data_IF_212831531552
#
_entry.id   IF_212831531552
#
_cell.length_a   1.000
_cell.length_b   1.000
_cell.length_c   1.000
_cell.angle_alpha   90.00
_cell.angle_beta   90.00
_cell.angle_gamma   90.00
#
_symmetry.space_group_name_H-M   'P 1'
#
loop_
_entity.id
_entity.type
_entity.pdbx_description
1 polymer ?
#
# COMPACT_ATOMS: atom_id res chain seq x y z
N UNK A 1 -17.05 -8.62 1.54
CA UNK A 1 -16.39 -10.28 1.28
C UNK A 1 -16.66 -11.50 1.73
N UNK A 2 -17.43 -11.97 1.96
CA UNK A 2 -17.95 -13.53 2.90
C UNK A 2 -16.53 -13.81 3.33
N UNK A 3 -15.44 -13.72 4.45
CA UNK A 3 -14.61 -14.82 4.24
C UNK A 3 -14.83 -16.56 4.56
N UNK A 4 -14.47 -17.30 4.22
CA UNK A 4 -14.68 -18.61 3.96
C UNK A 4 -14.94 -19.06 5.33
N UNK A 5 -15.79 -20.14 5.94
CA UNK A 5 -15.88 -20.52 7.43
C UNK A 5 -14.64 -21.44 7.55
N UNK A 6 -14.13 -22.21 6.82
CA UNK A 6 -12.81 -22.51 6.73
C UNK A 6 -11.28 -21.50 7.18
N UNK A 7 -11.71 -20.64 6.85
CA UNK A 7 -10.45 -19.70 6.54
C UNK A 7 -10.39 -19.63 8.66
N UNK A 8 -11.46 -18.61 8.65
CA UNK A 8 -11.66 -18.82 10.46
C UNK A 8 -12.13 -19.84 10.88
N UNK A 9 -12.18 -20.88 10.62
CA UNK A 9 -11.60 -22.62 11.83
C UNK A 9 -9.79 -22.61 11.87
N UNK A 10 -9.34 -22.86 10.45
CA UNK A 10 -7.95 -22.73 10.62
C UNK A 10 -7.41 -21.38 11.57
N UNK A 11 -7.81 -20.50 11.23
CA UNK A 11 -7.19 -19.48 12.34
C UNK A 11 -7.23 -19.76 13.49
N UNK A 12 -8.90 -19.98 14.48
CA UNK A 12 -8.95 -20.33 15.81
C UNK A 12 -8.03 -21.07 15.96
N UNK A 13 -8.15 -22.70 15.08
CA UNK A 13 -7.04 -23.93 15.35
C UNK A 13 -5.62 -23.55 15.67
N UNK A 14 -5.08 -22.64 15.25
CA UNK A 14 -3.94 -22.52 14.78
C UNK A 14 -3.42 -21.44 16.00
N UNK A 15 -3.96 -19.90 16.42
CA UNK A 15 -4.10 -19.14 17.09
C UNK A 15 -5.47 -18.70 18.06
N UNK A 16 -5.91 -19.33 18.30
CA UNK A 16 -6.65 -19.19 19.10
C UNK A 16 -6.96 -19.23 20.84
N UNK A 17 -5.69 -19.84 21.05
CA UNK A 17 -5.06 -19.93 21.96
C UNK A 17 -4.00 -18.48 22.59
N UNK A 18 -3.81 -17.88 21.72
CA UNK A 18 -3.03 -16.40 21.56
C UNK A 18 -3.73 -15.29 21.47
N UNK A 19 -4.69 -15.67 20.14
CA UNK A 19 -5.39 -14.30 20.07
C UNK A 19 -6.94 -14.88 19.94
N UNK A 20 -7.80 -13.25 20.27
CA UNK A 20 -9.05 -13.34 19.86
C UNK A 20 -9.05 -13.03 18.35
N UNK A 21 -10.36 -13.97 18.06
CA UNK A 21 -10.35 -13.94 16.45
C UNK A 21 -12.16 -13.40 16.26
N UNK A 22 -12.23 -12.19 15.91
CA UNK A 22 -13.89 -11.78 15.68
C UNK A 22 -13.58 -11.89 14.12
N UNK A 23 -15.05 -12.42 13.61
CA UNK A 23 -15.37 -12.88 12.73
C UNK A 23 -16.90 -12.72 12.70
N UNK A 24 -17.68 -11.45 12.11
CA UNK A 24 -19.25 -11.60 12.10
C UNK A 24 -20.13 -12.85 11.78
N UNK A 25 -20.86 -13.79 12.24
CA UNK A 25 -21.31 -14.07 11.60
C UNK A 25 -22.11 -13.63 10.71
N UNK A 26 -21.80 -13.79 8.78
CA UNK A 26 -22.77 -13.81 8.04
C UNK A 26 -23.94 -13.88 7.97
N UNK A 27 -25.35 -13.50 7.53
CA UNK A 27 -26.49 -14.02 7.72
C UNK A 27 -26.52 -14.67 6.62
N UNK A 28 -27.03 -15.53 6.18
CA UNK A 28 -27.17 -16.27 4.57
C UNK A 28 -28.16 -15.64 4.54
N UNK A 29 -28.74 -14.31 4.26
CA UNK A 29 -29.73 -13.75 4.00
C UNK A 29 -29.69 -12.52 2.85
N UNK A 30 -30.35 -12.55 1.54
CA UNK A 30 -30.33 -11.96 0.94
C UNK A 30 -30.93 -10.34 1.42
N UNK A 31 -30.22 -9.43 2.35
CA UNK A 31 -31.14 -8.59 2.70
C UNK A 31 -29.67 -7.90 2.67
N UNK A 32 -29.45 -6.92 1.70
CA UNK A 32 -28.35 -5.60 1.20
C UNK A 32 -28.02 -4.95 2.12
N UNK A 33 -29.12 -4.54 2.99
CA UNK A 33 -28.84 -3.11 3.86
C UNK A 33 -27.96 -3.89 5.61
N UNK A 34 -28.29 -5.00 5.91
CA UNK A 34 -27.54 -5.85 6.64
C UNK A 34 -26.19 -6.12 6.49
N UNK A 35 -25.95 -6.47 5.34
CA UNK A 35 -24.50 -6.50 5.04
C UNK A 35 -23.82 -5.67 4.76
N UNK A 36 -24.74 -4.00 4.29
CA UNK A 36 -23.68 -3.12 4.16
C UNK A 36 -23.71 -2.11 5.26
N UNK A 37 -24.45 -2.29 6.22
CA UNK A 37 -24.10 -2.51 7.72
C UNK A 37 -23.07 -2.96 8.60
N UNK A 38 -23.17 -4.53 8.01
CA UNK A 38 -22.04 -5.05 8.49
C UNK A 38 -20.36 -4.83 8.06
N UNK A 39 -20.63 -4.77 6.39
CA UNK A 39 -19.26 -3.88 6.04
C UNK A 39 -18.63 -2.67 6.66
N UNK A 40 -19.77 -1.54 6.76
CA UNK A 40 -19.35 -0.44 7.58
C UNK A 40 -18.91 -0.30 8.57
N UNK A 41 -19.50 -1.24 9.30
CA UNK A 41 -19.23 -1.48 10.79
C UNK A 41 -17.53 -2.01 10.92
N UNK A 42 -17.47 -3.17 10.11
CA UNK A 42 -16.30 -3.75 10.48
C UNK A 42 -14.98 -3.04 9.66
N UNK A 43 -15.12 -1.80 8.53
CA UNK A 43 -14.28 -0.82 7.93
C UNK A 43 -13.84 0.03 9.15
N UNK A 44 -15.19 0.63 9.55
CA UNK A 44 -14.66 1.76 10.91
C UNK A 44 -14.38 0.77 11.86
N UNK A 45 -14.10 -0.37 12.56
CA UNK A 45 -13.47 -1.15 13.51
C UNK A 45 -12.18 -0.91 12.65
N UNK A 46 -11.83 -1.87 11.87
CA UNK A 46 -9.92 -1.66 11.01
C UNK A 46 -9.57 -0.28 11.33
N UNK A 47 -10.38 0.63 10.91
CA UNK A 47 -9.79 2.05 10.61
C UNK A 47 -9.60 2.62 11.89
N UNK A 48 -9.99 1.78 12.83
CA UNK A 48 -9.53 2.55 13.99
C UNK A 48 -8.37 1.54 15.19
N UNK A 49 -8.05 0.49 14.48
CA UNK A 49 -7.11 -0.28 14.66
C UNK A 49 -5.47 0.44 14.76
N UNK A 50 -4.84 0.07 15.52
CA UNK A 50 -3.55 0.55 15.45
C UNK A 50 -2.47 0.70 14.76
N UNK A 51 -2.94 -1.02 13.98
CA UNK A 51 -2.24 -1.51 13.30
C UNK A 51 -2.90 -2.77 12.28
N UNK A 52 -2.85 -2.34 10.94
CA UNK A 52 -3.67 -3.18 10.34
C UNK A 52 -2.79 -3.64 8.95
N UNK A 53 -3.27 -5.40 9.05
CA UNK A 53 -2.43 -6.19 7.71
C UNK A 53 -3.25 -6.38 6.79
N UNK A 54 -3.10 -6.15 5.75
CA UNK A 54 -4.31 -6.59 4.31
C UNK A 54 -3.44 -6.50 3.36
N UNK A 55 -4.12 -6.38 2.29
CA UNK A 55 -3.68 -6.70 0.74
C UNK A 55 -4.09 -4.88 0.33
N UNK A 56 -3.91 -4.71 -0.57
CA UNK A 56 -3.89 -2.98 -0.75
C UNK A 56 -4.94 -3.79 -2.75
N UNK A 57 -4.31 -4.52 -2.96
CA UNK A 57 -5.39 -5.14 -4.31
C UNK A 57 -7.01 -4.90 -3.69
N UNK A 58 -7.27 -4.87 -2.58
CA UNK A 58 -8.71 -4.80 -2.05
C UNK A 58 -9.33 -3.39 -1.87
N UNK A 59 -10.33 -2.79 -2.66
CA UNK A 59 -10.88 -1.80 -2.31
C UNK A 59 -11.18 -1.25 -0.89
N UNK A 60 -11.26 -2.17 -0.13
CA UNK A 60 -12.35 -2.67 1.00
C UNK A 60 -10.89 -1.97 2.16
N UNK A 61 -9.35 -2.68 1.92
CA UNK A 61 -8.50 -1.97 2.75
C UNK A 61 -7.87 -0.51 2.51
N UNK A 62 -7.84 -0.36 0.53
CA UNK A 62 -8.08 0.98 1.09
C UNK A 62 -8.41 2.10 1.80
N UNK A 63 -9.75 2.05 1.60
CA UNK A 63 -10.86 2.80 2.52
C UNK A 63 -10.44 2.62 3.86
N UNK A 64 -10.57 1.92 3.94
CA UNK A 64 -9.79 1.37 5.93
C UNK A 64 -8.56 2.20 6.41
N UNK A 65 -7.70 2.30 5.45
CA UNK A 65 -6.51 3.06 5.52
C UNK A 65 -6.76 4.59 5.03
N UNK A 66 -7.28 4.75 4.30
CA UNK A 66 -7.88 6.36 4.19
C UNK A 66 -8.34 6.85 5.64
N UNK A 67 -9.34 6.10 5.94
CA UNK A 67 -10.11 7.05 6.97
C UNK A 67 -9.45 6.80 8.40
N UNK A 68 -8.38 6.09 8.21
CA UNK A 68 -7.33 5.19 9.52
C UNK A 68 -6.83 7.13 9.73
N UNK A 69 -6.23 7.44 8.55
CA UNK A 69 -5.44 9.09 8.52
C UNK A 69 -6.72 9.96 9.38
N UNK A 70 -8.19 9.94 8.94
CA UNK A 70 -8.94 10.66 9.76
C UNK A 70 -8.84 10.80 11.09
N UNK A 71 -8.81 9.66 11.88
CA UNK A 71 -8.81 9.11 12.78
C UNK A 71 -7.59 9.06 13.65
N UNK A 72 -6.70 8.79 13.21
CA UNK A 72 -5.28 9.07 14.82
C UNK A 72 -4.46 10.22 14.09
N UNK A 73 -4.62 10.80 12.96
CA UNK A 73 -3.45 11.82 12.78
C UNK A 73 -2.39 11.20 11.66
N UNK A 74 -1.50 11.34 11.67
CA UNK A 74 -0.37 10.38 10.85
C UNK A 74 -0.49 9.12 11.30
N UNK A 75 -1.42 8.06 10.02
CA UNK A 75 -1.18 6.93 10.21
C UNK A 75 -0.97 6.42 9.28
N UNK A 76 0.14 7.09 8.15
CA UNK A 76 0.54 6.22 6.94
C UNK A 76 1.54 5.37 7.20
N UNK A 77 2.28 4.64 8.49
CA UNK A 77 2.94 3.63 8.33
C UNK A 77 1.96 2.31 9.28
N UNK A 78 0.81 3.00 9.68
CA UNK A 78 0.13 2.04 10.72
C UNK A 78 -0.79 0.71 9.66
N UNK A 79 -0.09 0.45 8.41
CA UNK A 79 -0.50 -0.14 7.69
C UNK A 79 0.18 -0.99 6.94
N UNK A 80 0.78 -2.50 7.23
CA UNK A 80 1.03 -3.23 6.26
C UNK A 80 0.46 -4.28 4.91
N UNK A 81 0.66 -3.44 3.84
CA UNK A 81 0.17 -3.90 3.01
C UNK A 81 1.16 -5.68 2.04
N UNK A 82 0.68 -6.75 1.81
CA UNK A 82 1.31 -7.77 1.36
C UNK A 82 1.23 -8.10 0.17
N UNK A 83 0.77 -7.10 -0.92
CA UNK A 83 0.56 -6.85 -2.36
C UNK A 83 1.21 -5.48 -2.59
N UNK A 84 0.63 -4.56 -2.79
CA UNK A 84 0.75 -3.32 -2.88
C UNK A 84 0.98 -2.28 -2.21
N UNK A 85 1.90 -1.01 -2.77
CA UNK A 85 1.80 -0.01 -1.92
C UNK A 85 0.35 1.02 -2.13
N UNK A 86 -0.05 1.70 -1.43
CA UNK A 86 -0.59 2.40 -1.36
C UNK A 86 -0.42 3.73 -2.70
N UNK A 87 0.59 4.44 -2.92
CA UNK A 87 1.10 5.05 -4.49
C UNK A 87 1.00 4.18 -5.67
N UNK A 88 0.80 3.11 -5.48
CA UNK A 88 1.10 2.55 -6.97
C UNK A 88 -0.61 2.58 -7.42
N UNK A 89 -1.61 3.06 -6.39
CA UNK A 89 -3.14 3.23 -7.11
C UNK A 89 -3.23 4.43 -8.11
N UNK A 90 -2.22 5.20 -7.82
CA UNK A 90 -2.21 6.68 -8.55
C UNK A 90 -2.07 6.35 -9.97
N UNK A 91 -2.03 7.60 -10.87
CA UNK A 91 -1.64 7.25 -11.70
C UNK A 91 0.05 8.16 -12.11
N UNK A 92 0.81 7.62 -12.60
CA UNK A 92 2.55 8.41 -13.11
C UNK A 92 2.77 8.26 -11.42
N UNK A 93 3.00 7.08 -10.88
CA UNK A 93 4.12 6.98 -9.78
C UNK A 93 5.18 7.24 -10.31
N UNK A 94 6.11 7.94 -9.41
CA UNK A 94 6.95 8.74 -9.94
C UNK A 94 8.20 9.00 -8.10
N UNK A 95 9.07 8.26 -8.37
CA UNK A 95 10.17 8.09 -7.27
C UNK A 95 11.07 9.08 -7.78
N UNK A 96 12.14 9.88 -6.85
CA UNK A 96 13.34 10.28 -7.11
C UNK A 96 14.31 9.94 -6.32
N UNK A 97 15.22 9.80 -7.25
CA UNK A 97 16.67 9.42 -6.74
C UNK A 97 17.19 10.31 -5.63
N UNK A 98 17.65 9.79 -4.70
CA UNK A 98 18.13 10.63 -3.51
C UNK A 98 19.62 10.90 -3.27
N UNK A 99 20.05 9.91 -3.77
CA UNK A 99 21.51 9.99 -4.36
C UNK A 99 21.99 8.67 -5.28
N UNK A 100 23.41 8.99 -5.75
CA UNK A 100 23.69 8.49 -6.58
C UNK A 100 24.15 6.90 -6.91
N UNK A 101 23.50 6.21 -7.71
CA UNK A 101 23.55 4.38 -7.94
C UNK A 101 24.36 3.47 -8.88
N UNK A 102 25.22 3.54 -8.50
CA UNK A 102 26.50 2.83 -9.91
C UNK A 102 26.36 1.21 -9.32
N UNK A 103 25.54 0.45 -10.44
CA UNK A 103 25.62 -0.98 -10.10
C UNK A 103 27.63 -1.49 -10.51
N UNK A 104 28.01 -1.97 -9.29
CA UNK A 104 29.28 -2.73 -9.42
C UNK A 104 29.37 -3.98 -9.47
N UNK A 105 29.91 -4.32 -10.47
CA UNK A 105 30.44 -5.61 -10.87
C UNK A 105 31.07 -6.64 -9.78
N UNK A 106 31.21 -6.02 -8.77
CA UNK A 106 31.96 -7.17 -7.90
C UNK A 106 30.35 -8.15 -6.91
N UNK A 107 29.41 -7.68 -6.84
CA UNK A 107 28.47 -8.28 -6.35
C UNK A 107 27.78 -8.63 -7.56
N UNK A 108 27.10 -9.76 -7.50
CA UNK A 108 25.88 -10.54 -8.68
C UNK A 108 24.94 -9.62 -9.08
N UNK A 109 25.32 -8.45 -10.27
CA UNK A 109 24.20 -7.67 -10.84
C UNK A 109 22.93 -8.58 -10.90
N UNK A 110 21.85 -8.51 -10.38
CA UNK A 110 20.75 -8.92 -11.32
C UNK A 110 21.00 -7.52 -12.29
N UNK A 111 20.89 -8.09 -13.87
CA UNK A 111 21.04 -7.54 -14.99
C UNK A 111 20.52 -7.03 -15.49
N UNK A 112 19.39 -6.78 -14.77
CA UNK A 112 18.43 -5.51 -14.78
C UNK A 112 18.45 -4.33 -14.02
N UNK A 113 19.42 -4.31 -13.07
CA UNK A 113 19.83 -3.06 -12.42
C UNK A 113 20.18 -2.34 -12.87
N UNK A 114 19.74 -0.85 -13.19
CA UNK A 114 20.22 0.61 -13.70
C UNK A 114 21.03 1.57 -12.49
N UNK A 115 22.25 2.62 -13.58
CA UNK A 115 22.42 3.23 -13.00
C UNK A 115 21.01 4.47 -12.71
N UNK A 116 21.27 5.32 -11.46
CA UNK A 116 20.60 6.93 -11.29
C UNK A 116 21.07 7.65 -10.62
N UNK A 117 21.27 9.01 -11.03
CA UNK A 117 22.49 10.11 -10.56
C UNK A 117 20.76 10.87 -9.65
N UNK A 118 21.38 11.43 -8.62
CA UNK A 118 20.64 11.90 -7.62
C UNK A 118 19.97 13.29 -8.29
N UNK A 119 18.60 12.74 -8.19
CA UNK A 119 17.54 13.81 -8.68
C UNK A 119 17.15 13.37 -9.95
N UNK A 120 17.33 11.96 -10.21
CA UNK A 120 16.81 11.14 -11.91
C UNK A 120 15.28 10.99 -10.85
N UNK A 121 14.44 11.19 -11.81
CA UNK A 121 12.87 10.66 -12.13
C UNK A 121 13.19 9.52 -12.45
N UNK A 122 12.38 8.21 -11.71
CA UNK A 122 11.97 7.08 -11.95
C UNK A 122 10.56 6.90 -12.01
N UNK A 123 9.89 6.79 -13.37
CA UNK A 123 8.63 5.97 -13.20
C UNK A 123 8.12 4.57 -13.21
N UNK A 124 8.23 4.38 -11.89
CA UNK A 124 7.02 3.15 -11.39
C UNK A 124 6.50 2.49 -12.51
N UNK A 125 6.97 1.07 -12.48
CA UNK A 125 6.12 0.23 -13.68
C UNK A 125 5.91 -1.15 -13.37
N UNK A 126 6.66 -1.92 -12.58
CA UNK A 126 5.79 -3.27 -11.37
C UNK A 126 5.51 -2.47 -10.13
N UNK A 127 4.89 -3.74 -9.56
CA UNK A 127 4.67 -3.63 -8.04
C UNK A 127 6.11 -3.28 -7.67
N UNK A 128 6.09 -3.08 -6.37
CA UNK A 128 7.02 -3.28 -5.63
C UNK A 128 7.46 -4.41 -5.03
N UNK A 129 8.46 -5.06 -5.37
CA UNK A 129 8.28 -6.38 -4.42
C UNK A 129 9.42 -6.41 -3.09
N UNK A 130 8.89 -7.46 -2.28
CA UNK A 130 9.65 -7.15 -0.80
C UNK A 130 11.02 -7.51 -0.78
N UNK A 131 11.85 -7.29 -2.06
CA UNK A 131 12.97 -7.84 -2.00
C UNK A 131 13.90 -6.38 -2.01
N UNK A 132 13.08 -5.59 -2.10
CA UNK A 132 14.37 -4.00 -1.42
C UNK A 132 14.37 -3.26 -2.68
N UNK A 133 13.92 -3.79 -4.00
CA UNK A 133 14.16 -3.23 -5.29
C UNK A 133 12.62 -2.87 -6.23
N UNK A 134 12.81 -1.40 -6.60
CA UNK A 134 11.91 -1.08 -7.66
C UNK A 134 12.22 -1.34 -9.34
N UNK A 135 11.18 -2.24 -9.85
CA UNK A 135 11.28 -1.79 -11.03
C UNK A 135 10.48 -0.35 -11.71
N UNK A 136 11.81 0.42 -12.60
CA UNK A 136 10.81 1.71 -13.33
C UNK A 136 11.31 2.14 -14.49
N UNK A 137 11.34 3.12 -15.58
CA UNK A 137 12.30 3.58 -16.34
C UNK A 137 12.82 4.68 -16.19
N UNK A 138 13.89 4.80 -16.19
CA UNK A 138 14.71 6.56 -16.18
C UNK A 138 14.34 7.36 -17.20
N UNK A 139 13.72 8.27 -17.32
CA UNK A 139 13.67 9.22 -18.53
C UNK A 139 15.20 9.61 -19.21
N UNK A 140 16.12 9.58 -18.21
CA UNK A 140 17.31 10.31 -18.39
C UNK A 140 18.36 9.40 -19.37
N UNK A 141 18.07 8.10 -19.02
CA UNK A 141 19.11 7.01 -19.49
C UNK A 141 18.02 5.96 -20.80
N UNK A 142 16.61 6.60 -20.90
CA UNK A 142 15.86 6.10 -21.58
C UNK A 142 15.65 4.38 -21.69
N UNK A 143 15.50 4.21 -20.52
CA UNK A 143 16.01 2.77 -19.86
C UNK A 143 14.82 2.60 -18.82
N UNK A 144 14.62 0.80 -19.03
CA UNK A 144 14.12 0.30 -18.07
C UNK A 144 14.96 -0.88 -17.49
N UNK A 145 14.55 -0.79 -15.29
CA UNK A 145 15.15 -1.93 -14.97
C UNK A 145 15.00 -1.27 -12.78
N UNK A 146 15.80 -1.85 -12.85
CA UNK A 146 16.01 -1.95 -11.35
C UNK A 146 16.57 -0.76 -10.77
N UNK A 147 16.20 -0.67 -9.40
CA UNK A 147 16.65 0.49 -8.64
C UNK A 147 16.35 0.65 -7.12
N UNK A 148 17.53 0.51 -6.15
CA UNK A 148 17.30 0.19 -4.94
C UNK A 148 16.15 1.44 -4.15
N UNK A 149 15.88 0.79 -3.51
CA UNK A 149 14.20 1.51 -2.95
C UNK A 149 14.47 2.69 -1.63
N UNK A 150 15.58 2.29 -0.93
CA UNK A 150 16.41 3.42 -0.18
C UNK A 150 17.26 4.63 -0.54
N UNK A 151 17.31 4.58 -1.84
CA UNK A 151 17.72 5.18 -2.89
C UNK A 151 17.09 6.40 -3.01
N UNK A 152 15.25 5.86 -2.97
CA UNK A 152 14.47 6.50 -3.21
C UNK A 152 13.78 7.47 -2.38
N UNK A 153 12.94 8.53 -2.99
CA UNK A 153 11.68 8.98 -2.33
C UNK A 153 10.58 9.06 -2.97
N UNK A 154 9.62 9.12 -2.61
CA UNK A 154 8.16 9.82 -3.51
C UNK A 154 8.76 11.15 -4.03
N UNK A 155 8.36 11.68 -5.16
CA UNK A 155 8.21 12.68 -5.87
C UNK A 155 6.79 13.11 -6.19
N UNK A 156 6.59 14.02 -4.74
CA UNK A 156 5.36 14.69 -4.69
C UNK A 156 5.43 15.55 -5.61
N UNK A 157 4.06 15.57 -6.05
CA UNK A 157 3.50 16.66 -7.22
C UNK A 157 2.18 17.70 -6.49
N UNK A 158 2.84 19.14 -6.77
CA UNK A 158 1.83 20.16 -6.58
C UNK A 158 1.01 21.09 -7.80
N UNK A 159 -0.20 20.99 -7.14
CA UNK A 159 -1.44 21.52 -8.14
C UNK A 159 -1.91 22.66 -7.24
N UNK A 160 -2.42 23.82 -7.76
CA UNK A 160 -2.86 24.96 -7.29
C UNK A 160 -4.26 24.68 -6.84
N UNK A 161 -5.03 24.79 -5.90
CA UNK A 161 -6.23 24.46 -5.94
C UNK A 161 -6.85 25.92 -5.21
N UNK A 162 -7.81 26.35 -5.42
CA UNK A 162 -8.74 27.50 -5.64
C UNK A 162 -8.66 27.31 -3.76
N UNK A 163 -7.93 28.48 -2.99
CA UNK A 163 -8.25 28.76 -1.39
C UNK A 163 -9.90 29.09 -1.39
N UNK A 164 -10.67 28.33 -0.49
CA UNK A 164 -11.83 28.92 -0.07
C UNK A 164 -12.03 29.90 0.82
N UNK A 165 -11.72 31.12 0.53
CA UNK A 165 -11.57 32.33 1.35
C UNK A 165 -12.43 33.02 1.84
N UNK A 166 -13.29 32.61 1.68
CA UNK A 166 -14.90 32.70 1.87
C UNK A 166 -15.63 31.67 3.37
N UNK A 167 -14.58 30.51 3.35
CA UNK A 167 -15.33 29.75 4.64
C UNK A 167 -14.33 30.16 6.10
N UNK A 168 -15.66 30.57 6.74
CA UNK A 168 -14.45 30.88 8.21
C UNK A 168 -15.15 29.41 9.19
#
# INVERSE_FOLDING_TARGET
MPVLKEVVMEAKNKWGNKYEIYHPNYFEQNQSREMLIEILAITKILAKCQFVVCTFSSNACRLVYELMQSFQGDASENVHSLDYFYSEHWFNNTMEAIAEYKPVQEYPLSPDELWAEKGDIIIVKTPINQDGFIRGRNPRLNSEGRFPMYLLKEHLKFEEFSAFVNIK
#
